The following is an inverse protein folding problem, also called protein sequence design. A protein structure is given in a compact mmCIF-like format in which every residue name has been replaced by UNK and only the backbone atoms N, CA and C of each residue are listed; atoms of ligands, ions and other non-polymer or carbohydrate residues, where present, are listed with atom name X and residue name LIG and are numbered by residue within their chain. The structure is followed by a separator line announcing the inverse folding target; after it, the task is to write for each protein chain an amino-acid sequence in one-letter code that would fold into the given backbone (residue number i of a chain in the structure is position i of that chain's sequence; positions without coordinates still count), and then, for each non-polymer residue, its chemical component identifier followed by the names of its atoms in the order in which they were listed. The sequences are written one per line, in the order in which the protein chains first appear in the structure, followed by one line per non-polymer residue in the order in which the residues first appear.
data_IF_422301998242
#
_entry.id   IF_422301998242
#
_cell.length_a   1.000
_cell.length_b   1.000
_cell.length_c   1.000
_cell.angle_alpha   90.00
_cell.angle_beta   90.00
_cell.angle_gamma   90.00
#
_symmetry.space_group_name_H-M   'P 1'
#
loop_
_entity.id
_entity.type
_entity.pdbx_description
1 polymer ?
#
# COMPACT_ATOMS: atom_id res chain seq x y z
N UNK A 1 -22.68 2.82 12.03
CA UNK A 1 -23.49 1.82 11.08
C UNK A 1 -23.96 0.67 11.66
N UNK A 2 -25.30 0.01 10.97
CA UNK A 2 -25.77 -1.16 11.81
C UNK A 2 -24.79 -2.35 11.31
N UNK A 3 -25.51 -3.40 11.80
CA UNK A 3 -24.93 -4.81 10.91
C UNK A 3 -25.95 -4.74 9.57
N UNK A 4 -26.85 -4.62 9.51
CA UNK A 4 -27.30 -4.82 8.15
C UNK A 4 -27.26 -3.75 7.11
N UNK A 5 -27.02 -2.37 7.85
CA UNK A 5 -25.94 -1.70 6.72
C UNK A 5 -24.65 -2.26 6.58
N UNK A 6 -23.81 -2.60 6.97
CA UNK A 6 -22.42 -3.34 6.78
C UNK A 6 -22.66 -4.49 5.76
N UNK A 7 -23.81 -5.56 6.03
CA UNK A 7 -24.02 -6.98 5.02
C UNK A 7 -24.22 -5.86 3.65
N UNK A 8 -25.34 -5.55 3.72
CA UNK A 8 -25.96 -4.65 2.36
C UNK A 8 -24.65 -3.94 1.69
N UNK A 9 -24.17 -3.43 2.06
CA UNK A 9 -22.84 -2.44 1.16
C UNK A 9 -21.73 -3.47 0.88
N UNK A 10 -21.30 -4.61 1.93
CA UNK A 10 -20.38 -5.84 1.37
C UNK A 10 -21.37 -6.45 0.20
N UNK A 11 -22.65 -6.40 -0.04
CA UNK A 11 -23.13 -7.94 -0.83
C UNK A 11 -23.14 -6.65 -2.06
N UNK A 12 -23.86 -5.44 -2.01
CA UNK A 12 -23.47 -4.79 -3.06
C UNK A 12 -22.46 -4.64 -3.96
N UNK A 13 -21.29 -4.30 -2.93
CA UNK A 13 -19.87 -4.50 -3.72
C UNK A 13 -19.44 -5.41 -4.26
N UNK A 14 -19.95 -6.71 -3.63
CA UNK A 14 -19.66 -7.93 -4.55
C UNK A 14 -19.80 -7.93 -5.79
N UNK A 15 -21.13 -7.83 -5.81
CA UNK A 15 -22.30 -7.64 -7.18
C UNK A 15 -21.77 -6.61 -8.06
N UNK A 16 -21.31 -5.51 -7.59
CA UNK A 16 -21.07 -4.56 -8.39
C UNK A 16 -19.43 -4.53 -9.12
N UNK A 17 -18.50 -5.46 -8.60
CA UNK A 17 -17.38 -6.54 -9.00
C UNK A 17 -17.90 -7.39 -10.06
N UNK A 18 -18.56 -8.34 -9.61
CA UNK A 18 -19.22 -9.33 -10.73
C UNK A 18 -20.16 -9.14 -12.00
N UNK A 19 -20.65 -8.11 -11.93
CA UNK A 19 -21.71 -7.54 -12.87
C UNK A 19 -20.23 -6.84 -13.74
N UNK A 20 -19.48 -6.24 -13.45
CA UNK A 20 -17.99 -5.55 -14.26
C UNK A 20 -17.51 -7.00 -14.79
N UNK A 21 -17.51 -7.81 -14.10
CA UNK A 21 -17.12 -9.06 -15.10
C UNK A 21 -17.83 -10.09 -15.70
N UNK A 22 -19.22 -9.87 -15.92
CA UNK A 22 -20.18 -10.27 -17.03
C UNK A 22 -21.37 -11.81 -15.88
N UNK A 23 -20.86 -11.91 -14.82
CA UNK A 23 -21.29 -13.16 -14.11
C UNK A 23 -22.98 -12.88 -13.58
N UNK A 24 -23.49 -12.95 -14.75
CA UNK A 24 -25.10 -12.49 -14.29
C UNK A 24 -25.90 -13.61 -13.41
N UNK A 25 -25.42 -14.96 -13.24
CA UNK A 25 -26.11 -15.75 -12.37
C UNK A 25 -26.08 -15.46 -10.97
N UNK A 26 -24.46 -15.45 -10.77
CA UNK A 26 -24.64 -14.43 -9.13
C UNK A 26 -24.79 -13.42 -9.05
N UNK A 27 -24.75 -12.41 -10.19
CA UNK A 27 -25.09 -11.00 -9.87
C UNK A 27 -27.00 -10.94 -9.52
N UNK A 28 -27.43 -11.83 -9.80
CA UNK A 28 -28.85 -12.05 -9.77
C UNK A 28 -29.45 -12.95 -8.55
N UNK A 29 -28.07 -14.22 -8.14
CA UNK A 29 -28.31 -14.02 -6.03
C UNK A 29 -28.59 -13.18 -5.60
N UNK A 30 -27.45 -12.75 -5.76
CA UNK A 30 -26.89 -11.09 -4.61
C UNK A 30 -28.14 -10.43 -4.77
N UNK A 31 -28.30 -10.10 -5.99
CA UNK A 31 -29.88 -8.62 -6.11
C UNK A 31 -31.20 -9.14 -5.37
N UNK A 32 -31.53 -11.13 -5.27
CA UNK A 32 -32.39 -11.36 -4.43
C UNK A 32 -32.50 -11.35 -3.15
N UNK A 33 -31.42 -12.03 -2.67
CA UNK A 33 -30.62 -11.92 -1.53
C UNK A 33 -30.33 -11.15 -0.80
N UNK A 34 -30.33 -9.68 -1.28
CA UNK A 34 -30.12 -8.41 -0.53
C UNK A 34 -30.20 -7.86 0.68
N UNK A 35 -31.92 -7.55 0.33
CA UNK A 35 -32.45 -6.89 0.84
C UNK A 35 -33.33 -8.14 2.35
N UNK A 36 -32.79 -9.34 2.46
CA UNK A 36 -32.95 -10.17 3.39
C UNK A 36 -32.10 -10.74 4.06
N UNK A 37 -30.52 -9.72 4.08
CA UNK A 37 -29.34 -10.09 4.79
C UNK A 37 -29.32 -9.05 5.36
N UNK A 38 -29.95 -9.28 7.31
CA UNK A 38 -29.43 -8.20 7.87
C UNK A 38 -28.43 -8.34 9.02
N UNK A 39 -27.92 -9.59 8.81
CA UNK A 39 -26.92 -10.12 10.21
C UNK A 39 -25.93 -10.61 9.52
N UNK A 40 -24.46 -11.10 10.38
CA UNK A 40 -23.48 -11.75 10.15
C UNK A 40 -23.71 -13.38 9.56
N UNK A 41 -25.08 -14.42 9.85
CA UNK A 41 -25.30 -15.34 9.80
C UNK A 41 -26.23 -15.69 8.21
N UNK A 42 -26.58 -14.81 8.19
CA UNK A 42 -27.37 -14.70 6.95
C UNK A 42 -26.63 -14.44 5.51
N UNK A 43 -25.34 -13.20 6.54
CA UNK A 43 -24.50 -12.93 5.19
C UNK A 43 -23.64 -14.41 5.14
N UNK A 44 -23.29 -15.16 6.10
CA UNK A 44 -22.19 -16.19 6.24
C UNK A 44 -23.00 -17.36 5.16
N UNK A 45 -24.02 -17.40 5.32
CA UNK A 45 -25.10 -18.92 4.25
C UNK A 45 -25.34 -18.02 3.09
N UNK A 46 -25.60 -17.06 2.79
CA UNK A 46 -24.98 -16.41 1.34
C UNK A 46 -23.66 -16.57 1.04
N UNK A 47 -22.94 -16.40 1.42
CA UNK A 47 -21.23 -16.45 1.23
C UNK A 47 -21.33 -17.77 0.70
N UNK A 48 -21.65 -18.92 1.64
CA UNK A 48 -21.64 -19.96 1.23
C UNK A 48 -22.09 -20.48 -0.58
N UNK A 49 -23.58 -20.46 -0.36
CA UNK A 49 -24.29 -20.47 -1.67
C UNK A 49 -24.00 -19.46 -2.78
N UNK A 50 -22.99 -18.66 -2.83
CA UNK A 50 -22.21 -17.91 -3.67
C UNK A 50 -21.30 -18.60 -4.44
N UNK A 51 -20.50 -19.17 -3.15
CA UNK A 51 -19.16 -20.07 -3.64
C UNK A 51 -19.47 -21.45 -3.97
N UNK A 52 -20.47 -22.33 -4.03
CA UNK A 52 -21.00 -23.25 -4.18
C UNK A 52 -21.51 -22.84 -5.72
N UNK A 53 -22.07 -21.91 -6.27
CA UNK A 53 -22.42 -21.52 -7.34
C UNK A 53 -21.95 -21.14 -7.94
N UNK A 54 -20.98 -20.63 -8.16
CA UNK A 54 -19.46 -20.42 -8.31
C UNK A 54 -18.48 -21.61 -8.85
N UNK A 55 -18.09 -21.74 -10.47
CA UNK A 55 -17.09 -22.58 -11.09
C UNK A 55 -15.73 -22.50 -10.64
N UNK A 56 -15.49 -21.04 -9.74
CA UNK A 56 -13.89 -20.96 -9.98
C UNK A 56 -13.58 -21.00 -8.50
N UNK A 57 -12.68 -20.89 -8.01
CA UNK A 57 -12.06 -20.55 -6.46
C UNK A 57 -12.36 -19.24 -6.78
N UNK A 58 -12.86 -18.44 -5.44
CA UNK A 58 -13.38 -17.29 -4.73
C UNK A 58 -12.20 -16.91 -3.94
N UNK A 59 -11.36 -15.96 -4.71
CA UNK A 59 -10.61 -15.07 -3.06
C UNK A 59 -11.34 -13.82 -2.70
N UNK A 60 -11.56 -13.66 -1.41
CA UNK A 60 -11.62 -12.39 -1.19
C UNK A 60 -10.37 -11.00 -1.08
N UNK A 61 -10.23 -10.16 -1.32
CA UNK A 61 -9.42 -9.04 -1.42
C UNK A 61 -10.06 -7.75 -0.47
N UNK A 62 -9.01 -7.50 0.67
CA UNK A 62 -9.58 -6.77 1.40
C UNK A 62 -8.88 -5.68 1.60
N UNK A 63 -8.58 -4.43 0.70
CA UNK A 63 -7.46 -3.35 0.59
C UNK A 63 -7.77 -1.95 1.11
N UNK A 64 -6.28 -1.31 2.30
CA UNK A 64 -6.37 -0.23 3.04
C UNK A 64 -6.96 -0.70 4.80
N UNK A 65 -6.91 -2.08 4.71
CA UNK A 65 -7.81 -2.37 6.06
C UNK A 65 -7.35 -1.36 7.07
N UNK A 66 -6.11 -0.70 7.29
CA UNK A 66 -5.61 0.67 8.22
C UNK A 66 -5.96 0.95 8.49
N UNK A 67 -6.46 1.75 7.14
CA UNK A 67 -7.13 3.29 6.67
C UNK A 67 -8.49 3.68 7.47
N UNK A 68 -9.30 2.66 7.92
CA UNK A 68 -10.47 3.06 8.43
C UNK A 68 -10.66 2.76 9.52
N UNK A 69 -11.78 3.47 10.45
CA UNK A 69 -11.59 3.40 12.06
C UNK A 69 -12.33 1.90 11.83
N UNK A 70 -11.52 1.05 12.81
CA UNK A 70 -11.84 -0.89 12.73
C UNK A 70 -12.63 -0.70 14.24
N UNK A 71 -13.92 -1.09 13.48
CA UNK A 71 -15.00 -0.84 14.75
C UNK A 71 -15.32 -2.39 15.25
N UNK A 72 -15.88 -2.78 16.15
CA UNK A 72 -16.67 -4.05 16.37
C UNK A 72 -16.83 -4.74 15.20
N UNK A 73 -18.23 -4.16 14.42
CA UNK A 73 -18.29 -4.48 13.12
C UNK A 73 -17.80 -5.74 12.22
N UNK A 74 -16.64 -4.49 11.90
CA UNK A 74 -15.57 -5.37 11.29
C UNK A 74 -14.50 -6.51 11.88
N UNK A 75 -14.60 -6.66 12.79
CA UNK A 75 -14.08 -7.77 13.90
C UNK A 75 -15.04 -9.08 13.86
N UNK A 76 -16.23 -8.61 14.27
CA UNK A 76 -17.54 -10.01 14.19
C UNK A 76 -17.53 -10.04 12.72
N UNK A 77 -17.21 -9.27 11.67
CA UNK A 77 -17.25 -9.85 10.25
C UNK A 77 -15.52 -11.22 9.78
N UNK A 78 -15.08 -10.67 10.99
CA UNK A 78 -13.65 -11.38 10.07
C UNK A 78 -13.66 -12.63 11.43
N UNK A 79 -13.94 -12.89 12.46
CA UNK A 79 -14.92 -13.52 13.55
C UNK A 79 -16.12 -14.84 12.63
N UNK A 80 -16.68 -14.23 11.84
CA UNK A 80 -17.56 -15.00 11.10
C UNK A 80 -16.55 -15.44 10.16
N UNK A 81 -16.01 -14.87 9.35
CA UNK A 81 -15.10 -15.91 8.23
C UNK A 81 -14.07 -16.54 8.72
N UNK A 82 -13.53 -16.65 9.80
CA UNK A 82 -12.85 -17.33 10.52
C UNK A 82 -13.28 -18.51 10.93
N UNK A 83 -14.74 -18.70 11.88
CA UNK A 83 -15.48 -19.34 11.87
C UNK A 83 -15.94 -20.49 10.65
N UNK A 84 -16.37 -19.75 9.35
CA UNK A 84 -16.03 -20.65 7.91
C UNK A 84 -15.40 -21.08 7.92
N UNK A 85 -13.96 -20.69 7.59
CA UNK A 85 -13.09 -21.33 7.20
C UNK A 85 -12.36 -22.51 8.12
N UNK A 86 -13.09 -22.40 9.89
CA UNK A 86 -12.50 -23.57 10.45
C UNK A 86 -13.87 -24.71 9.97
N UNK A 87 -14.95 -24.58 9.69
CA UNK A 87 -15.77 -25.33 9.19
C UNK A 87 -15.74 -25.91 7.79
N UNK A 88 -14.91 -24.99 6.91
CA UNK A 88 -14.49 -25.29 5.69
C UNK A 88 -13.48 -26.93 5.98
N UNK A 89 -12.60 -26.45 6.51
CA UNK A 89 -11.61 -27.07 7.01
C UNK A 89 -12.29 -28.74 7.40
N UNK A 90 -13.49 -28.98 8.40
CA UNK A 90 -13.72 -30.01 8.42
C UNK A 90 -14.95 -30.34 7.57
N UNK A 91 -14.97 -29.89 6.80
CA UNK A 91 -15.55 -30.11 4.65
C UNK A 91 -16.93 -29.72 5.16
N UNK A 92 -17.55 -29.30 6.09
CA UNK A 92 -19.20 -28.93 6.78
C UNK A 92 -19.69 -27.56 5.66
N UNK A 93 -18.81 -26.77 5.07
CA UNK A 93 -18.86 -25.54 4.16
C UNK A 93 -18.09 -25.46 3.13
N UNK A 94 -18.90 -24.86 2.08
CA UNK A 94 -17.80 -24.11 1.40
C UNK A 94 -17.79 -22.78 1.98
N UNK A 95 -16.65 -22.27 1.30
CA UNK A 95 -16.37 -20.30 1.83
C UNK A 95 -15.25 -20.03 0.85
N UNK A 96 -14.41 -18.74 0.84
CA UNK A 96 -13.41 -18.46 0.28
C UNK A 96 -12.25 -19.42 0.03
N UNK A 97 -11.86 -19.83 -1.14
CA UNK A 97 -10.36 -20.05 -0.79
C UNK A 97 -9.24 -19.46 -0.03
N UNK A 98 -9.21 -17.69 0.07
CA UNK A 98 -8.35 -17.02 0.32
C UNK A 98 -9.07 -15.76 0.89
N UNK A 99 -8.67 -15.02 2.03
CA UNK A 99 -8.76 -13.91 2.03
C UNK A 99 -7.31 -12.97 2.35
N UNK A 100 -7.54 -12.29 1.84
CA UNK A 100 -6.11 -11.90 1.54
C UNK A 100 -6.53 -10.13 2.53
N UNK A 101 -6.00 -9.31 3.31
CA UNK A 101 -6.18 -8.16 4.24
C UNK A 101 -4.87 -7.78 3.93
N UNK A 102 -5.03 -6.51 3.11
CA UNK A 102 -4.31 -5.44 2.74
C UNK A 102 -4.01 -4.01 3.22
N UNK A 103 -2.88 -3.86 3.77
CA UNK A 103 -3.01 -2.27 4.64
C UNK A 103 -1.23 -2.05 4.53
N UNK A 104 -1.43 -0.73 4.80
CA UNK A 104 0.31 -0.04 5.18
C UNK A 104 0.75 -0.26 6.27
N UNK A 105 0.45 -0.29 7.67
CA UNK A 105 0.09 -0.86 8.79
C UNK A 105 0.07 -2.34 9.62
N UNK A 106 0.90 -3.16 9.84
CA UNK A 106 0.78 -4.41 10.17
C UNK A 106 -0.24 -4.30 10.78
N UNK A 107 -1.51 -5.72 10.43
CA UNK A 107 -2.70 -4.93 11.13
C UNK A 107 -2.99 -5.55 12.69
N UNK A 108 -2.42 -6.28 13.26
CA UNK A 108 -1.72 -6.37 14.71
C UNK A 108 -1.07 -5.31 15.21
N UNK A 109 -0.75 -4.24 14.88
CA UNK A 109 -0.03 -3.32 15.35
C UNK A 109 -1.36 -2.07 15.89
N UNK A 110 -2.41 -2.54 14.87
CA UNK A 110 -3.45 -1.53 15.04
C UNK A 110 -4.43 -2.10 15.97
N UNK A 111 -4.58 -2.80 16.16
CA UNK A 111 -5.58 -4.00 17.16
C UNK A 111 -4.90 -4.29 18.11
N UNK A 112 -3.79 -4.10 18.74
CA UNK A 112 -3.31 -3.85 20.09
C UNK A 112 -3.67 -2.86 20.74
N UNK A 113 -4.03 -1.53 20.16
CA UNK A 113 -4.44 -0.03 21.12
C UNK A 113 -5.78 -0.39 21.47
N UNK A 114 -6.15 -1.56 21.49
CA UNK A 114 -8.02 -1.29 21.91
C UNK A 114 -7.47 -2.77 22.94
N UNK A 115 -7.25 -2.06 24.42
CA UNK A 115 -7.34 -3.36 25.47
C UNK A 115 -8.89 -4.28 25.30
N UNK A 116 -9.90 -3.47 24.57
CA UNK A 116 -11.53 -4.37 25.33
C UNK A 116 -11.26 -6.08 24.32
N UNK A 117 -10.81 -6.12 22.94
CA UNK A 117 -11.00 -7.48 22.53
C UNK A 117 -9.71 -7.96 22.22
N UNK A 118 -8.73 -8.05 23.30
CA UNK A 118 -7.38 -9.29 23.33
C UNK A 118 -7.59 -10.50 23.29
N UNK A 119 -9.07 -11.06 23.58
CA UNK A 119 -8.86 -12.42 23.48
C UNK A 119 -9.47 -13.05 22.72
N UNK A 120 -10.45 -11.81 21.83
CA UNK A 120 -10.51 -12.49 20.51
C UNK A 120 -9.36 -12.38 19.33
N UNK A 121 -8.66 -11.32 19.58
CA UNK A 121 -7.57 -11.11 18.73
C UNK A 121 -6.73 -12.42 18.71
N UNK A 122 -6.37 -12.67 19.52
CA UNK A 122 -5.64 -14.02 19.24
C UNK A 122 -6.04 -15.01 18.36
N UNK A 123 -7.21 -15.74 18.77
CA UNK A 123 -7.75 -16.62 17.99
C UNK A 123 -8.28 -16.35 16.79
N UNK A 124 -7.96 -14.76 16.04
CA UNK A 124 -8.06 -14.39 14.26
C UNK A 124 -7.11 -14.92 13.58
N UNK A 125 -5.97 -14.45 14.27
CA UNK A 125 -4.48 -14.34 13.59
C UNK A 125 -4.04 -15.74 13.83
N UNK A 126 -4.51 -16.50 14.46
CA UNK A 126 -3.87 -17.83 14.77
C UNK A 126 -3.64 -19.05 13.14
N UNK A 127 -4.92 -18.47 12.07
CA UNK A 127 -4.80 -19.24 11.25
C UNK A 127 -4.06 -18.15 10.03
N UNK A 128 -3.71 -17.00 10.47
CA UNK A 128 -3.64 -16.22 9.23
C UNK A 128 -1.65 -16.13 8.88
N UNK A 129 -1.23 -16.21 7.68
CA UNK A 129 -0.05 -16.24 7.47
C UNK A 129 0.37 -14.69 7.16
N UNK A 130 1.64 -14.09 7.67
CA UNK A 130 2.08 -13.00 7.23
C UNK A 130 2.97 -12.63 5.81
N UNK A 131 2.17 -12.14 4.91
CA UNK A 131 3.34 -12.02 3.66
C UNK A 131 3.84 -10.10 3.72
N UNK A 132 4.93 -10.12 3.94
CA UNK A 132 5.32 -8.59 3.55
C UNK A 132 6.00 -8.65 1.82
N UNK A 133 5.52 -8.06 1.46
CA UNK A 133 6.43 -7.31 0.03
C UNK A 133 7.06 -6.08 0.11
N UNK A 134 8.27 -5.96 -0.14
CA UNK A 134 9.21 -4.88 -0.33
C UNK A 134 8.68 -4.48 -2.03
N UNK A 135 7.99 -3.15 -1.83
CA UNK A 135 7.80 -2.74 -3.49
C UNK A 135 8.63 -2.10 -4.23
N UNK A 136 9.84 -1.56 -3.90
CA UNK A 136 10.52 -1.37 -4.44
C UNK A 136 11.28 -2.00 -5.84
N UNK A 137 11.46 -1.24 -7.00
CA UNK A 137 11.70 -2.08 -8.18
C UNK A 137 13.61 -1.93 -7.91
N UNK A 138 13.41 -3.44 -8.66
CA UNK A 138 14.88 -3.71 -9.28
C UNK A 138 15.85 -3.04 -10.19
N UNK A 139 16.73 -2.39 -10.64
CA UNK A 139 16.91 -2.12 -11.67
C UNK A 139 17.09 -3.11 -13.00
N UNK A 140 16.95 -4.05 -13.01
CA UNK A 140 16.39 -5.07 -14.21
C UNK A 140 15.07 -4.66 -14.11
N UNK A 141 13.88 -4.61 -13.09
CA UNK A 141 12.50 -4.38 -13.41
C UNK A 141 12.31 -2.54 -14.26
N UNK A 142 13.23 -1.57 -13.62
CA UNK A 142 13.28 -0.30 -14.37
C UNK A 142 13.54 -0.26 -15.89
N UNK A 143 14.78 -1.14 -15.78
CA UNK A 143 15.02 -1.50 -17.25
C UNK A 143 14.06 -1.63 -17.95
N UNK A 144 13.37 -2.82 -17.83
CA UNK A 144 12.43 -3.74 -18.26
C UNK A 144 11.32 -2.64 -19.29
N UNK A 145 10.93 -1.76 -17.78
CA UNK A 145 9.88 -0.88 -18.11
C UNK A 145 10.25 0.28 -18.77
N UNK A 146 11.20 0.71 -19.23
CA UNK A 146 11.75 1.70 -19.98
C UNK A 146 11.79 0.85 -21.39
N UNK A 147 12.38 0.05 -21.62
CA UNK A 147 12.13 -0.70 -22.99
C UNK A 147 10.94 -0.69 -23.27
N UNK A 148 9.99 -1.20 -22.80
CA UNK A 148 8.26 -1.04 -23.11
C UNK A 148 7.90 -0.35 -23.20
N UNK A 149 8.37 0.95 -22.31
CA UNK A 149 8.02 2.78 -22.85
C UNK A 149 8.28 3.06 -23.72
N UNK A 150 9.57 2.89 -24.03
CA UNK A 150 10.47 3.13 -25.65
C UNK A 150 10.53 2.86 -26.60
N UNK A 151 9.53 1.19 -26.58
CA UNK A 151 8.88 1.03 -27.99
C UNK A 151 8.03 1.46 -27.90
N UNK A 152 6.21 1.63 -27.05
CA UNK A 152 5.13 2.05 -27.45
C UNK A 152 5.47 3.54 -27.87
N UNK A 153 6.56 4.28 -27.09
CA UNK A 153 6.23 5.70 -27.80
C UNK A 153 7.61 6.41 -28.55
N UNK A 154 7.62 5.41 -28.96
CA UNK A 154 9.17 5.24 -29.99
C UNK A 154 10.00 6.08 -29.43
N UNK A 155 10.63 6.26 -28.60
CA UNK A 155 11.56 7.64 -27.67
C UNK A 155 12.40 6.76 -28.10
N UNK A 156 14.33 6.89 -28.07
CA UNK A 156 15.68 6.82 -28.46
C UNK A 156 16.01 6.78 -26.73
N UNK A 157 16.01 5.91 -25.82
CA UNK A 157 16.75 5.90 -24.72
C UNK A 157 17.86 4.42 -24.42
N UNK A 158 18.61 4.66 -23.57
CA UNK A 158 19.91 3.64 -22.59
C UNK A 158 19.07 3.25 -21.61
N UNK A 159 18.40 2.20 -21.62
CA UNK A 159 17.14 1.73 -20.76
C UNK A 159 18.05 1.70 -19.66
N UNK A 160 18.99 0.81 -19.44
CA UNK A 160 20.04 0.12 -18.47
C UNK A 160 20.55 1.21 -17.28
N UNK A 161 21.13 2.44 -18.44
CA UNK A 161 21.90 3.72 -17.66
C UNK A 161 20.89 4.18 -16.91
N UNK A 162 19.65 4.56 -17.60
CA UNK A 162 18.36 5.63 -16.86
C UNK A 162 18.03 4.59 -15.76
N UNK A 163 18.34 3.51 -16.04
CA UNK A 163 17.72 2.61 -14.58
C UNK A 163 18.62 2.45 -13.80
N UNK A 164 20.09 2.37 -13.53
CA UNK A 164 20.95 2.92 -12.66
C UNK A 164 20.84 4.22 -12.07
N UNK A 165 20.45 5.23 -12.98
CA UNK A 165 20.26 6.08 -12.61
C UNK A 165 18.91 6.59 -11.90
N UNK A 166 18.31 6.18 -12.12
CA UNK A 166 16.98 6.36 -11.81
C UNK A 166 16.84 5.02 -10.02
N UNK A 167 17.54 4.38 -10.18
CA UNK A 167 17.31 3.75 -9.03
C UNK A 167 17.94 4.24 -7.93
N UNK A 168 19.42 4.81 -8.70
CA UNK A 168 20.33 5.87 -7.85
C UNK A 168 19.80 6.99 -6.76
N UNK A 169 18.43 7.64 -7.43
CA UNK A 169 17.46 8.55 -7.05
C UNK A 169 16.70 8.41 -5.95
N UNK A 170 16.04 7.47 -6.54
CA UNK A 170 14.88 6.59 -5.99
C UNK A 170 14.54 5.76 -4.95
N UNK A 171 15.79 4.83 -5.12
CA UNK A 171 15.88 4.11 -4.77
C UNK A 171 14.88 2.19 -4.79
N UNK A 172 14.64 2.53 -6.58
CA UNK A 172 13.18 1.44 -6.42
C UNK A 172 12.17 2.63 -6.22
N UNK A 173 11.62 3.39 -5.69
CA UNK A 173 10.29 3.70 -4.93
C UNK A 173 9.33 4.18 -6.29
N UNK A 174 8.04 3.08 -6.76
CA UNK A 174 7.96 2.99 -7.51
C UNK A 174 7.23 4.01 -8.62
N UNK A 175 6.51 5.02 -7.62
CA UNK A 175 5.90 6.82 -7.57
C UNK A 175 6.87 7.54 -8.10
N UNK A 176 8.19 7.49 -7.63
CA UNK A 176 9.37 7.97 -7.74
C UNK A 176 9.93 7.84 -9.31
N UNK A 177 9.68 6.54 -9.75
CA UNK A 177 10.52 5.80 -10.64
C UNK A 177 9.51 6.48 -11.69
N UNK A 178 8.33 6.25 -12.05
CA UNK A 178 7.50 6.89 -12.63
C UNK A 178 6.70 8.14 -13.07
N UNK A 179 7.44 8.86 -11.65
CA UNK A 179 6.94 10.44 -12.15
C UNK A 179 8.46 10.95 -12.34
N UNK A 180 9.17 10.56 -12.30
CA UNK A 180 11.01 11.28 -12.82
C UNK A 180 10.94 11.21 -14.30
N UNK A 181 10.29 9.93 -14.66
CA UNK A 181 9.97 9.77 -16.05
C UNK A 181 8.71 10.18 -16.94
N UNK A 182 7.90 10.59 -16.20
CA UNK A 182 6.54 11.32 -16.53
C UNK A 182 7.21 12.85 -16.68
N UNK A 183 8.02 13.32 -15.58
CA UNK A 183 8.28 14.81 -16.19
C UNK A 183 9.69 14.97 -17.28
N UNK A 184 10.27 13.78 -17.41
CA UNK A 184 11.20 13.84 -18.51
C UNK A 184 10.33 14.00 -19.71
N UNK A 185 9.24 12.84 -19.69
CA UNK A 185 8.66 12.78 -21.09
C UNK A 185 7.69 14.22 -21.36
N UNK A 186 6.76 14.86 -20.28
CA UNK A 186 6.25 15.99 -20.64
C UNK A 186 6.53 17.21 -20.41
N UNK A 187 7.69 17.46 -19.30
CA UNK A 187 7.81 18.95 -18.75
C UNK A 187 9.37 19.27 -19.78
N UNK A 188 10.08 18.49 -20.11
CA UNK A 188 11.51 18.83 -20.13
C UNK A 188 12.19 18.23 -21.63
N UNK A 189 11.28 17.59 -22.13
CA UNK A 189 11.38 16.78 -23.64
C UNK A 189 10.54 17.66 -24.65
N UNK A 190 11.31 18.72 -25.75
CA UNK A 190 10.52 19.42 -26.44
C UNK A 190 9.73 18.53 -27.44
N UNK A 191 8.48 18.96 -27.97
CA UNK A 191 7.46 18.00 -28.96
C UNK A 191 8.66 17.53 -30.26
N UNK A 192 9.61 17.92 -30.34
CA UNK A 192 10.12 17.73 -31.65
C UNK A 192 11.12 16.39 -31.29
N UNK A 193 12.15 16.27 -30.09
CA UNK A 193 13.06 15.65 -29.13
C UNK A 193 12.65 13.84 -29.17
N UNK A 194 12.87 12.71 -30.14
CA UNK A 194 12.57 11.62 -29.09
C UNK A 194 13.42 10.96 -28.46
N UNK A 195 14.67 11.46 -28.29
CA UNK A 195 16.05 11.12 -27.53
C UNK A 195 15.77 11.52 -25.74
N UNK A 196 15.87 10.51 -25.34
CA UNK A 196 15.96 11.36 -23.66
C UNK A 196 18.14 11.07 -23.51
N UNK A 197 18.14 12.10 -22.83
CA UNK A 197 19.65 12.62 -22.70
C UNK A 197 19.63 12.36 -21.37
N UNK A 198 20.92 11.80 -20.30
CA UNK A 198 21.23 11.51 -19.21
C UNK A 198 21.10 12.37 -18.30
N UNK A 199 21.21 13.77 -18.80
CA UNK A 199 21.12 15.23 -17.94
C UNK A 199 19.37 15.50 -17.79
N UNK A 200 18.31 14.89 -18.40
CA UNK A 200 16.92 15.49 -18.38
C UNK A 200 16.48 14.39 -16.98
N UNK A 201 17.28 13.63 -16.59
CA UNK A 201 17.04 12.87 -14.71
C UNK A 201 17.39 14.07 -14.01
N UNK A 202 18.83 14.71 -14.27
CA UNK A 202 18.73 15.22 -13.06
C UNK A 202 18.22 16.40 -12.83
N UNK A 203 17.60 17.24 -13.94
CA UNK A 203 16.49 18.16 -14.31
C UNK A 203 15.18 17.72 -13.89
N UNK A 204 14.90 16.71 -13.98
CA UNK A 204 13.61 15.93 -13.57
C UNK A 204 13.63 16.44 -12.60
N UNK A 205 14.60 15.62 -11.41
CA UNK A 205 15.06 15.69 -9.92
C UNK A 205 14.62 16.75 -9.53
N UNK A 206 15.60 17.96 -9.90
CA UNK A 206 15.70 19.47 -9.96
C UNK A 206 14.17 20.21 -9.46
N UNK A 207 13.11 20.01 -10.85
CA UNK A 207 12.21 20.17 -11.14
C UNK A 207 10.66 19.77 -10.27
N UNK A 208 10.96 18.37 -9.52
CA UNK A 208 9.96 17.61 -8.98
C UNK A 208 10.15 18.23 -7.19
N UNK A 209 11.56 18.47 -6.73
CA UNK A 209 12.21 19.06 -5.44
C UNK A 209 11.75 20.27 -5.45
N UNK A 210 11.19 21.41 -6.38
CA UNK A 210 10.65 22.60 -6.36
C UNK A 210 8.79 22.64 -6.66
N UNK A 211 8.76 21.38 -7.31
CA UNK A 211 6.91 21.40 -7.36
C UNK A 211 5.87 20.94 -5.98
N UNK A 212 4.86 21.12 -5.89
CA UNK A 212 4.41 21.01 -5.18
C UNK A 212 3.44 19.60 -5.35
N UNK A 213 4.05 18.26 -5.12
CA UNK A 213 3.38 16.87 -5.20
C UNK A 213 2.88 16.38 -3.84
N UNK A 214 1.59 16.20 -4.00
CA UNK A 214 0.72 15.69 -2.90
C UNK A 214 1.45 14.52 -2.14
N UNK A 215 2.27 13.92 -2.64
CA UNK A 215 2.98 13.17 -2.59
C UNK A 215 4.05 12.98 -1.44
N UNK A 216 4.64 14.47 -1.53
CA UNK A 216 5.68 15.19 -0.83
C UNK A 216 4.96 15.48 0.43
N UNK A 217 4.15 16.29 0.56
CA UNK A 217 3.02 16.92 1.80
C UNK A 217 2.68 15.73 2.77
N UNK A 218 2.68 14.68 2.52
CA UNK A 218 2.04 13.67 2.91
C UNK A 218 3.42 13.10 3.58
N UNK A 219 4.66 12.82 2.79
CA UNK A 219 5.67 12.98 3.28
C UNK A 219 6.03 13.25 4.68
N UNK A 220 6.23 14.84 4.40
CA UNK A 220 6.53 15.98 5.37
C UNK A 220 5.35 15.89 6.51
N UNK A 221 3.81 15.40 6.31
CA UNK A 221 2.88 15.24 7.54
C UNK A 221 3.49 14.09 8.07
N UNK A 222 3.34 13.03 7.43
CA UNK A 222 3.83 11.70 8.20
C UNK A 222 5.34 11.58 8.70
N UNK A 223 6.09 12.77 8.59
CA UNK A 223 7.27 12.77 9.59
C UNK A 223 7.13 13.55 10.73
N UNK A 224 6.00 14.66 10.84
CA UNK A 224 5.53 15.43 11.81
C UNK A 224 4.61 14.70 12.56
N UNK A 225 4.23 13.53 12.43
CA UNK A 225 3.16 12.89 13.13
C UNK A 225 3.47 12.42 14.73
N UNK A 226 4.69 12.17 14.87
CA UNK A 226 5.48 12.21 16.17
C UNK A 226 6.68 12.79 15.79
N UNK A 227 6.94 13.48 17.35
CA UNK A 227 8.28 14.11 17.75
C UNK A 227 9.60 13.80 17.38
N UNK A 228 9.65 12.18 17.79
CA UNK A 228 10.49 11.64 17.79
C UNK A 228 11.11 11.27 16.55
N UNK A 229 10.09 11.12 15.67
CA UNK A 229 10.56 10.59 14.17
C UNK A 229 10.56 11.91 13.66
N UNK A 230 10.31 12.97 13.80
CA UNK A 230 11.26 13.94 13.30
C UNK A 230 12.23 14.65 13.44
N UNK A 231 12.68 14.72 14.80
CA UNK A 231 13.78 14.76 15.81
C UNK A 231 14.91 13.37 14.86
N UNK A 232 14.36 12.43 14.95
CA UNK A 232 15.28 10.90 14.11
C UNK A 232 15.23 11.72 12.34
N UNK A 233 14.64 12.12 12.26
CA UNK A 233 14.79 12.45 10.72
C UNK A 233 15.87 13.96 10.49
N UNK A 234 16.14 14.63 11.18
CA UNK A 234 16.79 15.85 11.91
C UNK A 234 18.10 15.51 11.72
N UNK A 235 18.44 14.35 13.39
CA UNK A 235 19.80 13.47 13.28
C UNK A 235 20.21 12.91 12.13
N UNK A 236 19.61 12.33 11.39
CA UNK A 236 20.07 11.70 9.72
C UNK A 236 20.51 13.06 9.15
N UNK A 237 19.60 13.55 8.64
CA UNK A 237 19.92 14.90 7.62
C UNK A 237 20.25 15.90 7.67
N UNK A 238 20.54 16.34 9.20
CA UNK A 238 20.92 17.61 9.34
C UNK A 238 22.30 17.64 10.05
N UNK A 239 22.26 16.92 11.03
CA UNK A 239 23.37 16.01 11.62
C UNK A 239 24.57 15.19 11.26
N UNK A 240 24.01 14.37 10.15
CA UNK A 240 24.55 13.10 9.56
C UNK A 240 25.10 12.12 10.36
N UNK A 241 24.18 11.68 11.63
CA UNK A 241 24.06 10.84 12.30
C UNK A 241 23.85 9.41 11.92
N UNK A 242 24.43 8.69 12.20
CA UNK A 242 24.44 7.14 12.07
C UNK A 242 23.69 6.74 12.92
N UNK A 243 22.17 5.70 13.25
CA UNK A 243 21.50 5.31 13.80
C UNK A 243 21.56 3.78 13.22
N UNK A 244 21.82 2.69 14.29
CA UNK A 244 21.59 1.45 14.18
C UNK A 244 20.29 1.21 14.15
N UNK A 245 20.30 0.32 12.96
CA UNK A 245 18.73 -0.29 13.15
C UNK A 245 18.30 -1.51 14.10
N UNK A 246 16.99 -1.21 15.12
CA UNK A 246 16.68 -1.75 15.94
C UNK A 246 15.17 -2.08 15.70
N UNK A 247 14.71 -3.25 15.49
CA UNK A 247 13.56 -3.67 15.25
C UNK A 247 12.02 -3.36 16.64
N UNK A 248 13.17 -3.07 17.69
CA UNK A 248 11.88 -2.77 18.67
C UNK A 248 11.39 -1.65 18.95
N UNK A 249 12.08 -0.07 18.79
CA UNK A 249 11.86 0.76 18.65
C UNK A 249 11.17 1.15 17.27
N UNK A 250 9.83 1.72 18.23
CA UNK A 250 8.68 2.14 17.52
C UNK A 250 8.71 3.20 16.69
N UNK A 251 9.41 3.82 17.07
CA UNK A 251 9.90 5.19 16.31
C UNK A 251 10.76 4.75 14.91
N UNK A 252 11.64 3.87 15.12
CA UNK A 252 12.09 3.49 13.34
C UNK A 252 11.05 2.25 12.93
N UNK A 253 10.47 1.56 13.44
CA UNK A 253 9.28 0.86 13.08
C UNK A 253 7.95 2.04 12.05
N UNK A 254 7.54 2.93 12.77
CA UNK A 254 7.00 4.05 12.32
C UNK A 254 7.01 4.42 10.68
N UNK A 255 8.54 4.87 11.22
CA UNK A 255 9.50 5.82 10.38
C UNK A 255 9.72 4.44 8.70
N UNK A 256 9.72 3.24 9.20
CA UNK A 256 9.84 1.98 7.72
C UNK A 256 8.26 2.34 7.06
N UNK A 257 7.12 1.97 8.24
CA UNK A 257 5.71 2.41 7.76
C UNK A 257 4.99 2.85 6.77
N UNK A 258 5.77 4.41 7.13
CA UNK A 258 5.47 5.86 6.28
C UNK A 258 6.46 5.56 4.96
N UNK A 259 7.65 5.05 5.12
CA UNK A 259 8.52 5.36 4.22
C UNK A 259 9.41 6.47 4.08
N UNK A 260 9.78 6.53 5.08
CA UNK A 260 10.99 7.68 5.43
C UNK A 260 12.04 6.54 5.58
N UNK A 261 12.27 5.61 6.00
CA UNK A 261 13.67 4.92 6.08
C UNK A 261 13.47 3.70 5.57
N UNK A 262 14.64 3.57 5.73
CA UNK A 262 14.91 1.95 4.70
C UNK A 262 16.53 1.21 6.15
N UNK A 263 16.24 0.31 5.63
CA UNK A 263 17.72 -0.58 6.34
C UNK A 263 18.61 -0.86 5.48
N UNK A 264 19.87 -0.42 5.97
CA UNK A 264 20.87 -0.68 5.17
C UNK A 264 22.05 -1.32 5.59
N UNK A 265 22.81 -2.17 5.66
CA UNK A 265 23.64 -2.51 6.48
C UNK A 265 23.48 -2.34 7.82
N UNK A 266 22.12 -2.43 8.33
CA UNK A 266 22.44 -2.96 9.88
C UNK A 266 21.90 -1.01 10.60
N UNK A 267 21.97 -0.47 9.46
CA UNK A 267 21.34 1.44 9.91
C UNK A 267 20.36 1.92 9.20
N UNK A 268 19.74 2.86 9.32
CA UNK A 268 19.05 3.44 9.02
C UNK A 268 19.51 4.19 8.35
N UNK A 269 18.64 4.56 7.24
CA UNK A 269 18.81 6.23 5.99
C UNK A 269 17.04 6.29 5.90
N UNK A 270 17.26 7.88 5.26
CA UNK A 270 16.60 7.92 4.53
C UNK A 270 16.07 6.93 3.17
N UNK A 271 14.83 6.74 2.95
CA UNK A 271 14.59 5.70 2.16
C UNK A 271 15.45 5.45 1.01
N UNK A 272 15.17 7.41 -0.01
CA UNK A 272 15.83 7.47 -0.92
C UNK A 272 16.64 8.94 -1.22
N UNK A 273 17.05 9.46 -2.24
CA UNK A 273 18.26 10.91 -2.24
C UNK A 273 16.95 11.79 -2.15
N UNK A 274 16.05 11.91 -3.12
CA UNK A 274 14.93 12.93 -3.04
C UNK A 274 14.18 13.09 -2.03
N UNK A 275 13.66 11.88 -1.15
CA UNK A 275 13.65 12.20 0.16
C UNK A 275 14.26 13.17 1.08
N UNK A 276 14.97 12.66 0.95
CA UNK A 276 16.26 12.87 2.00
C UNK A 276 16.70 14.40 1.57
N UNK A 277 16.95 14.47 0.51
CA UNK A 277 16.71 16.40 0.43
C UNK A 277 15.05 17.09 0.11
N UNK A 278 14.15 16.47 0.27
CA UNK A 278 12.86 17.18 0.03
C UNK A 278 12.82 17.57 1.89
N UNK A 279 13.15 16.51 2.55
CA UNK A 279 13.65 16.55 4.26
C UNK A 279 14.48 17.92 4.28
N UNK A 280 15.51 17.46 4.17
CA UNK A 280 16.29 18.75 4.58
C UNK A 280 16.30 19.61 3.96
N UNK A 281 15.27 20.33 2.65
CA UNK A 281 14.89 21.46 2.23
C UNK A 281 13.80 22.15 3.59
N UNK A 282 12.97 21.19 4.14
CA UNK A 282 11.83 21.15 4.88
C UNK A 282 12.81 21.84 5.79
N UNK A 283 13.36 20.97 6.49
CA UNK A 283 13.91 21.33 8.02
C UNK A 283 14.48 22.54 7.99
N UNK A 284 15.68 22.71 7.17
CA UNK A 284 16.10 24.22 7.07
C UNK A 284 15.50 25.32 6.68
N UNK A 285 14.27 25.28 6.34
CA UNK A 285 13.60 26.40 6.18
C UNK A 285 12.48 26.39 7.43
N UNK A 286 12.33 25.51 8.34
CA UNK A 286 11.58 25.39 9.45
C UNK A 286 12.42 26.10 10.44
N UNK A 287 13.66 26.09 10.63
CA UNK A 287 15.07 26.43 11.39
C UNK A 287 15.20 27.91 10.99
N UNK A 288 14.89 28.24 10.30
CA UNK A 288 14.90 29.58 9.76
C UNK A 288 14.04 30.66 9.94
N UNK A 289 12.90 29.97 10.56
CA UNK A 289 11.78 31.02 11.12
C UNK A 289 11.38 30.29 12.15
N UNK A 290 12.11 29.79 13.11
CA UNK A 290 12.24 29.22 14.42
C UNK A 290 12.63 29.78 15.71
#
# INVERSE_FOLDING_TARGET
SSTSDFCREFILTIRDRLKFNGDTELVNLLEKEVDNIDDFLNLSYLITNLIEKSEKRVVLIIDDVDKGYINQLFFDFLEMLQAKFNLAQAERVKTFHSIILAGMHNINDIMINDPSNKIIYNSIWNIASEFNIDFELEIKEIASMLREYSAERNIELNADKFAEKLYYYTSGHPFLVSKLAEVIDNEIIEDNENRWQEKYLDQAVELILKKKLLHFDILIKNMGKVSELEEMCEKIVIDGRIINYAIVNSVIKQGKTYGLFRKQNGIIKIHNKIYKQRIHNYLVCRKAYS
#
